data_IF_546124147360
#
_entry.id   IF_546124147360
#
_cell.length_a   1.000
_cell.length_b   1.000
_cell.length_c   1.000
_cell.angle_alpha   90.00
_cell.angle_beta   90.00
_cell.angle_gamma   90.00
#
_symmetry.space_group_name_H-M   'P 1'
#
loop_
_entity.id
_entity.type
_entity.pdbx_description
1 polymer ?
#
# COMPACT_ATOMS: atom_id res chain seq x y z
N UNK A 1 28.47 -32.39 24.52
CA UNK A 1 28.01 -31.10 24.78
C UNK A 1 28.77 -30.46 24.46
N UNK A 2 30.18 -30.36 24.18
CA UNK A 2 31.20 -29.08 23.94
C UNK A 2 31.22 -29.17 22.18
N UNK A 3 30.78 -30.30 21.56
CA UNK A 3 30.97 -30.14 20.15
C UNK A 3 29.55 -29.44 19.47
N UNK A 4 28.70 -29.10 20.00
CA UNK A 4 26.92 -28.67 19.85
C UNK A 4 27.38 -27.32 19.87
N UNK A 5 28.16 -26.42 20.82
CA UNK A 5 28.82 -25.72 20.98
C UNK A 5 29.36 -24.48 20.08
N UNK A 6 30.21 -25.39 19.18
CA UNK A 6 31.46 -25.06 18.48
C UNK A 6 30.40 -24.72 17.21
N UNK A 7 29.22 -25.57 16.85
CA UNK A 7 28.87 -25.81 16.03
C UNK A 7 27.72 -24.43 15.30
N UNK A 8 26.96 -24.25 16.46
CA UNK A 8 26.29 -22.94 16.85
C UNK A 8 26.94 -21.69 16.77
N UNK A 9 28.42 -21.46 16.99
CA UNK A 9 29.56 -20.07 16.98
C UNK A 9 29.73 -20.27 15.26
N UNK A 10 30.30 -20.95 14.92
CA UNK A 10 30.26 -21.19 13.37
C UNK A 10 29.00 -20.77 12.24
N UNK A 11 27.81 -21.35 12.74
CA UNK A 11 27.11 -20.70 11.92
C UNK A 11 26.47 -19.68 11.99
N UNK A 12 26.62 -18.88 13.60
CA UNK A 12 26.49 -17.69 13.32
C UNK A 12 27.81 -16.22 13.04
N UNK A 13 28.95 -16.95 12.94
CA UNK A 13 29.69 -16.44 12.06
C UNK A 13 29.23 -15.99 11.01
N UNK A 14 29.08 -17.90 10.39
CA UNK A 14 28.69 -17.85 8.70
C UNK A 14 27.52 -16.71 8.51
N UNK A 15 26.87 -16.89 9.23
CA UNK A 15 25.39 -16.02 9.07
C UNK A 15 25.95 -14.34 9.10
N UNK A 16 26.27 -13.89 9.85
CA UNK A 16 26.82 -12.12 9.88
C UNK A 16 27.74 -12.20 9.17
N UNK A 17 28.59 -12.94 8.08
CA UNK A 17 29.68 -12.79 7.05
C UNK A 17 28.25 -12.58 6.08
N UNK A 18 27.90 -13.57 5.33
CA UNK A 18 26.35 -13.40 4.20
C UNK A 18 26.00 -12.42 4.63
N UNK A 19 25.73 -11.33 5.58
CA UNK A 19 24.70 -10.31 6.09
C UNK A 19 25.59 -9.65 5.72
N UNK A 20 26.80 -9.13 6.01
CA UNK A 20 27.31 -7.90 5.71
C UNK A 20 28.06 -8.03 4.09
N UNK A 21 28.06 -9.05 3.74
CA UNK A 21 28.31 -9.08 2.69
C UNK A 21 27.36 -8.91 1.29
N UNK A 22 25.98 -9.17 1.76
CA UNK A 22 24.84 -8.28 1.06
C UNK A 22 24.63 -7.36 1.28
N UNK A 23 24.94 -6.66 2.88
CA UNK A 23 24.71 -5.22 3.11
C UNK A 23 25.78 -4.35 2.12
N UNK A 24 27.22 -4.89 2.11
CA UNK A 24 27.70 -3.97 0.90
C UNK A 24 27.17 -4.21 -0.19
N UNK A 25 26.97 -4.98 -0.48
CA UNK A 25 26.21 -5.32 -2.48
C UNK A 25 24.97 -4.62 -2.54
N UNK A 26 24.06 -4.45 -1.16
CA UNK A 26 23.19 -3.43 -1.44
C UNK A 26 23.11 -2.12 -2.05
N UNK A 27 24.44 -1.47 -0.99
CA UNK A 27 25.02 -0.36 -0.79
C UNK A 27 25.45 0.06 -2.09
N UNK A 28 26.17 -0.73 -3.19
CA UNK A 28 26.83 -0.99 -4.12
C UNK A 28 25.32 -1.18 -5.10
N UNK A 29 24.58 -1.15 -4.63
CA UNK A 29 23.39 -1.31 -5.73
C UNK A 29 23.21 -2.67 -6.77
N UNK A 30 24.25 -3.44 -6.06
CA UNK A 30 24.29 -5.16 -6.62
C UNK A 30 23.32 -5.81 -6.27
N UNK A 31 22.21 -5.32 -6.51
CA UNK A 31 20.85 -6.16 -5.92
C UNK A 31 20.74 -7.89 -5.98
N UNK A 32 21.04 -8.21 -7.23
CA UNK A 32 20.66 -9.41 -7.45
C UNK A 32 21.99 -10.35 -6.50
N UNK A 33 23.20 -10.09 -6.17
CA UNK A 33 23.99 -10.81 -5.41
C UNK A 33 24.13 -10.04 -4.35
N UNK A 34 23.65 -9.34 -3.91
CA UNK A 34 22.80 -9.20 -2.28
C UNK A 34 22.09 -10.03 -2.20
N UNK A 35 20.55 -10.15 -3.10
CA UNK A 35 19.61 -11.20 -2.50
C UNK A 35 20.40 -12.91 -2.45
N UNK A 36 21.45 -13.19 -3.55
CA UNK A 36 21.87 -14.68 -3.12
C UNK A 36 22.65 -14.59 -2.07
N UNK A 37 23.33 -13.33 -1.45
CA UNK A 37 24.25 -13.83 -0.11
C UNK A 37 22.99 -13.89 1.70
N UNK A 38 21.87 -12.83 1.47
CA UNK A 38 20.68 -12.73 2.13
C UNK A 38 19.92 -14.02 2.83
N UNK A 39 19.58 -15.07 1.07
CA UNK A 39 19.13 -15.93 0.99
C UNK A 39 20.10 -17.27 1.66
N UNK A 40 21.66 -17.09 1.31
CA UNK A 40 22.25 -17.73 2.14
C UNK A 40 22.52 -17.59 3.62
N UNK A 41 22.72 -16.55 4.05
CA UNK A 41 22.57 -16.42 5.20
C UNK A 41 21.17 -16.68 6.06
N UNK A 42 19.96 -17.16 5.35
CA UNK A 42 18.58 -17.93 6.02
C UNK A 42 18.61 -19.13 5.53
N UNK A 43 19.59 -19.80 4.65
CA UNK A 43 20.02 -21.28 4.97
C UNK A 43 20.42 -21.68 6.02
N UNK A 44 21.55 -20.48 6.45
CA UNK A 44 22.18 -20.87 8.01
C UNK A 44 21.64 -20.89 9.20
N UNK A 45 20.60 -19.74 8.71
CA UNK A 45 20.05 -19.06 10.02
C UNK A 45 18.38 -18.85 9.41
N UNK A 46 17.63 -19.99 9.36
CA UNK A 46 16.04 -19.82 8.82
C UNK A 46 14.81 -18.71 9.86
N UNK A 47 15.30 -18.36 10.93
CA UNK A 47 15.06 -17.29 11.46
C UNK A 47 15.34 -15.95 12.10
N UNK A 48 16.17 -15.31 11.02
CA UNK A 48 16.87 -14.51 11.18
C UNK A 48 16.14 -13.19 10.93
N UNK A 49 15.64 -12.81 11.62
CA UNK A 49 14.46 -11.65 10.92
C UNK A 49 15.10 -10.36 10.42
N UNK A 50 16.64 -10.62 10.53
CA UNK A 50 17.35 -9.18 9.57
C UNK A 50 17.27 -9.86 8.13
N UNK A 51 17.79 -11.00 8.54
CA UNK A 51 18.14 -11.55 6.54
C UNK A 51 16.95 -11.76 5.99
N UNK A 52 15.59 -11.95 6.74
CA UNK A 52 14.28 -11.29 6.29
C UNK A 52 14.06 -9.99 5.51
N UNK A 53 14.64 -9.40 6.69
CA UNK A 53 14.20 -7.48 6.46
C UNK A 53 15.01 -7.05 5.62
N UNK A 54 16.80 -7.69 5.26
CA UNK A 54 17.61 -6.90 4.06
C UNK A 54 17.07 -8.05 2.96
N UNK A 55 16.68 -8.90 3.48
CA UNK A 55 16.12 -9.50 1.79
C UNK A 55 14.75 -8.90 1.15
N UNK A 56 13.98 -8.64 2.11
CA UNK A 56 12.79 -7.47 1.54
C UNK A 56 12.97 -6.47 0.83
N UNK A 57 14.02 -5.57 0.93
CA UNK A 57 14.71 -4.13 1.21
C UNK A 57 14.83 -4.76 -0.22
N UNK A 58 16.08 -5.56 -0.42
CA UNK A 58 16.57 -6.04 -1.86
C UNK A 58 15.85 -6.45 -2.99
N UNK A 59 15.08 -7.30 -2.34
CA UNK A 59 13.35 -7.60 -3.34
C UNK A 59 12.29 -6.57 -3.62
N UNK A 60 12.53 -5.65 -2.83
CA UNK A 60 12.02 -4.21 -3.33
C UNK A 60 12.11 -3.16 -4.55
N UNK A 61 13.93 -3.61 -4.25
CA UNK A 61 14.08 -2.53 -5.32
C UNK A 61 14.55 -3.50 -6.76
N UNK A 62 14.32 -4.87 -6.94
CA UNK A 62 14.06 -5.52 -7.87
C UNK A 62 12.76 -5.71 -8.53
N UNK A 63 11.87 -4.58 -7.89
CA UNK A 63 10.46 -5.00 -8.65
C UNK A 63 9.80 -5.88 -7.26
N UNK A 64 10.65 -7.04 -7.12
CA UNK A 64 9.65 -8.11 -6.52
C UNK A 64 8.87 -7.62 -5.34
N UNK A 65 7.51 -7.24 -5.71
CA UNK A 65 6.85 -6.72 -4.81
C UNK A 65 6.38 -7.85 -3.70
N UNK A 66 5.86 -9.00 -3.98
CA UNK A 66 5.22 -9.65 -3.60
C UNK A 66 6.02 -10.87 -2.73
N UNK A 67 7.50 -11.27 -3.38
CA UNK A 67 8.54 -11.71 -2.52
C UNK A 67 8.84 -11.03 -1.38
N UNK A 68 9.00 -9.44 -1.65
CA UNK A 68 9.90 -8.90 -0.39
C UNK A 68 8.50 -8.27 0.28
N UNK A 69 7.21 -8.59 0.33
CA UNK A 69 6.37 -8.29 1.31
C UNK A 69 6.24 -9.32 1.97
N UNK A 70 6.39 -11.10 1.72
CA UNK A 70 6.90 -12.69 2.38
C UNK A 70 7.75 -12.22 3.33
N UNK A 71 8.93 -11.90 3.06
CA UNK A 71 9.84 -11.65 4.04
C UNK A 71 9.58 -10.29 5.00
N UNK A 72 9.15 -9.45 4.42
CA UNK A 72 8.98 -8.36 5.35
C UNK A 72 7.47 -9.00 6.68
N UNK A 73 6.85 -9.77 6.36
CA UNK A 73 5.38 -10.30 7.02
C UNK A 73 6.22 -11.61 7.59
N UNK A 74 7.58 -12.78 7.10
CA UNK A 74 8.11 -13.79 7.89
C UNK A 74 8.95 -12.75 8.97
N UNK A 75 9.66 -11.63 8.72
CA UNK A 75 10.06 -10.96 9.25
C UNK A 75 9.31 -10.62 10.98
N UNK A 76 8.05 -9.88 10.57
CA UNK A 76 7.67 -8.98 11.58
C UNK A 76 7.19 -9.76 12.61
N UNK A 77 6.68 -11.16 12.34
CA UNK A 77 6.25 -12.16 13.18
C UNK A 77 7.64 -13.09 14.25
N UNK A 78 8.93 -12.46 13.76
CA UNK A 78 9.82 -13.25 14.83
C UNK A 78 10.91 -11.62 15.50
N UNK A 79 10.24 -10.58 14.69
CA UNK A 79 11.54 -9.53 15.27
C UNK A 79 10.50 -9.07 16.40
N UNK A 80 11.68 -8.41 17.79
CA UNK A 80 10.72 -8.27 19.06
C UNK A 80 11.18 -6.52 19.46
N UNK A 81 12.23 -6.19 18.76
CA UNK A 81 12.95 -4.65 18.67
C UNK A 81 11.73 -3.96 17.92
N UNK A 82 11.45 -2.74 18.65
CA UNK A 82 10.18 -1.99 18.60
C UNK A 82 10.64 -1.37 17.10
N UNK A 83 11.83 -0.36 17.18
CA UNK A 83 12.33 0.08 16.28
C UNK A 83 12.25 -0.67 14.82
N UNK A 84 13.15 -1.81 15.12
CA UNK A 84 12.78 -2.52 14.02
C UNK A 84 11.46 -2.82 13.30
N UNK A 85 11.05 -3.40 13.94
CA UNK A 85 9.33 -3.28 13.80
C UNK A 85 8.55 -2.58 13.35
N UNK A 86 8.70 -1.29 13.42
CA UNK A 86 8.19 0.35 12.58
C UNK A 86 9.12 -0.13 11.28
N UNK A 87 10.38 -0.29 11.04
CA UNK A 87 10.94 0.06 10.07
C UNK A 87 10.19 -1.04 8.83
N UNK A 88 9.83 -2.43 9.44
CA UNK A 88 9.08 -3.74 8.59
C UNK A 88 7.93 -3.02 8.53
N UNK A 89 6.94 -2.32 9.41
CA UNK A 89 5.66 -2.16 8.44
C UNK A 89 5.51 -0.83 7.69
N UNK A 90 6.76 -0.10 8.57
CA UNK A 90 6.88 1.25 7.27
C UNK A 90 7.03 0.69 6.26
N UNK A 91 8.00 0.11 5.83
CA UNK A 91 8.11 -0.55 4.43
C UNK A 91 7.09 -1.38 3.86
N UNK A 92 6.37 -2.09 4.53
CA UNK A 92 4.90 -3.38 4.26
C UNK A 92 4.27 -2.10 3.10
N UNK A 93 3.85 -0.73 4.54
CA UNK A 93 3.19 0.36 3.92
C UNK A 93 3.48 0.89 2.70
N UNK A 94 5.01 0.64 2.39
CA UNK A 94 5.27 1.86 1.13
C UNK A 94 4.71 0.89 -0.14
N UNK A 95 4.92 -0.74 0.11
CA UNK A 95 4.46 -1.50 -1.19
C UNK A 95 3.31 -1.66 -0.96
N UNK A 96 2.30 -1.55 -0.22
CA UNK A 96 0.97 -1.45 -0.17
C UNK A 96 0.44 -0.43 -0.68
N UNK A 97 1.35 0.78 -0.78
CA UNK A 97 0.65 2.16 -1.19
C UNK A 97 0.63 2.31 -2.96
N UNK A 98 2.31 1.67 -3.01
CA UNK A 98 2.55 1.41 -4.58
C UNK A 98 1.96 0.37 -5.22
N UNK A 99 0.98 -0.66 -4.55
CA UNK A 99 0.26 -1.07 -4.89
C UNK A 99 -1.59 -0.89 -5.05
N UNK A 100 -1.58 0.40 -4.74
CA UNK A 100 -2.55 1.08 -4.54
C UNK A 100 -3.63 0.12 -3.53
N UNK A 101 -3.37 -0.69 -2.83
CA UNK A 101 -4.34 -1.30 -1.73
C UNK A 101 -3.83 0.10 -0.61
N UNK A 102 -4.44 0.93 -0.29
CA UNK A 102 -4.66 2.36 0.35
C UNK A 102 -4.90 1.75 1.79
N UNK A 103 -5.74 0.54 1.58
CA UNK A 103 -6.45 0.57 3.14
C UNK A 103 -4.96 -0.82 4.03
N UNK A 104 -4.71 -1.31 3.51
CA UNK A 104 -3.63 -2.13 3.99
C UNK A 104 -2.58 -1.00 4.27
N UNK A 105 -1.85 0.01 3.50
CA UNK A 105 -1.20 0.90 4.18
C UNK A 105 -1.44 1.42 5.14
N UNK A 106 -2.24 1.78 5.11
CA UNK A 106 -3.15 3.19 6.54
C UNK A 106 -2.62 2.13 7.34
N UNK A 107 -3.14 0.49 7.57
CA UNK A 107 -3.07 -0.49 8.75
C UNK A 107 -1.16 -0.65 8.86
N UNK A 108 -0.83 -0.78 7.77
CA UNK A 108 0.76 -1.09 8.31
C UNK A 108 1.58 0.18 8.89
N UNK A 109 1.27 1.60 8.05
CA UNK A 109 1.90 2.51 8.67
C UNK A 109 1.16 2.90 9.93
N UNK A 110 0.10 2.50 10.50
CA UNK A 110 -0.20 2.51 12.16
C UNK A 110 0.08 1.80 12.97
N UNK A 111 0.50 0.53 12.25
CA UNK A 111 1.37 -0.42 13.20
C UNK A 111 3.01 0.13 13.33
N UNK A 112 3.40 0.60 11.90
CA UNK A 112 4.80 1.04 12.30
C UNK A 112 5.11 2.23 13.60
N UNK A 113 3.58 3.35 13.26
CA UNK A 113 3.87 4.38 14.22
C UNK A 113 3.66 4.02 15.96
N UNK A 114 2.88 2.99 15.64
CA UNK A 114 2.85 2.26 17.55
C UNK A 114 4.16 1.99 17.87
N UNK A 115 5.33 1.70 17.09
CA UNK A 115 6.31 1.19 17.38
C UNK A 115 7.19 2.03 17.42
N UNK A 116 6.72 3.22 16.46
CA UNK A 116 7.93 4.17 16.76
C UNK A 116 6.83 5.43 16.22
N UNK A 117 6.48 6.19 17.38
CA UNK A 117 5.53 7.18 17.61
C UNK A 117 6.29 8.60 16.83
N UNK A 118 7.63 8.52 17.17
CA UNK A 118 8.44 9.82 16.44
C UNK A 118 8.72 9.66 15.19
N UNK A 119 8.16 8.64 14.33
CA UNK A 119 8.85 8.57 12.74
C UNK A 119 8.19 9.86 11.93
N UNK A 120 8.29 11.08 11.71
CA UNK A 120 7.87 11.37 10.41
C UNK A 120 7.63 11.57 9.02
N UNK A 121 8.35 10.88 8.67
CA UNK A 121 8.25 10.42 7.57
C UNK A 121 6.91 9.09 7.54
N UNK A 122 6.48 7.92 8.14
CA UNK A 122 5.64 7.24 8.48
C UNK A 122 4.28 8.07 8.23
N UNK A 123 4.44 9.39 9.65
CA UNK A 123 3.43 10.07 9.58
C UNK A 123 2.95 10.60 8.76
N UNK A 124 3.57 11.23 8.04
CA UNK A 124 3.33 12.02 6.15
C UNK A 124 2.97 11.03 5.20
N UNK A 125 3.21 9.42 5.46
CA UNK A 125 3.13 8.56 4.15
C UNK A 125 1.81 8.15 4.81
N UNK A 126 1.58 8.26 5.95
CA UNK A 126 0.09 7.17 6.85
C UNK A 126 -1.40 8.51 6.42
N UNK A 127 -1.19 9.39 6.68
CA UNK A 127 -2.09 10.94 6.24
C UNK A 127 -2.13 10.96 4.36
N UNK A 128 -1.43 10.86 3.36
CA UNK A 128 -0.80 10.41 2.37
C UNK A 128 -2.11 9.20 1.56
N UNK A 129 -1.85 8.04 2.41
CA UNK A 129 -2.61 6.87 2.29
C UNK A 129 -3.92 6.95 2.62
N UNK A 130 -4.31 7.98 3.60
CA UNK A 130 -5.55 7.94 4.45
C UNK A 130 -5.95 8.85 3.20
N UNK A 131 -5.71 10.28 2.92
CA UNK A 131 -5.60 10.65 1.56
C UNK A 131 -6.28 10.01 0.32
N UNK A 132 -5.69 9.07 -0.09
CA UNK A 132 -5.80 8.35 -1.18
C UNK A 132 -6.73 7.50 -1.27
N UNK A 133 -7.21 6.58 0.17
CA UNK A 133 -8.21 5.85 0.61
C UNK A 133 -9.52 6.49 0.18
N UNK A 134 -9.61 7.51 1.08
CA UNK A 134 -11.24 8.73 0.68
C UNK A 134 -11.21 8.65 -0.73
N UNK A 135 -10.07 9.16 -1.63
CA UNK A 135 -10.22 9.88 -2.88
C UNK A 135 -10.70 8.18 -3.60
N UNK A 136 -10.26 7.33 -3.98
CA UNK A 136 -10.95 5.90 -4.26
C UNK A 136 -12.08 5.69 -3.86
N UNK A 137 -12.68 5.58 -2.32
CA UNK A 137 -13.84 5.23 -2.00
C UNK A 137 -14.50 6.61 -3.06
N UNK A 138 -14.65 7.46 -3.01
CA UNK A 138 -15.44 8.68 -3.69
C UNK A 138 -15.68 8.02 -5.17
N UNK A 139 -14.66 7.86 -5.89
CA UNK A 139 -14.97 7.89 -7.02
C UNK A 139 -15.64 6.67 -7.05
N UNK A 140 -15.64 5.29 -6.90
CA UNK A 140 -16.05 4.01 -6.58
C UNK A 140 -17.67 4.61 -6.45
N UNK A 141 -17.96 5.64 -5.54
CA UNK A 141 -19.34 5.62 -5.04
C UNK A 141 -19.77 6.43 -6.31
N UNK A 142 -19.02 7.34 -7.17
CA UNK A 142 -19.50 8.12 -8.03
C UNK A 142 -19.60 7.62 -9.68
N UNK A 143 -19.23 6.26 -9.56
CA UNK A 143 -19.29 5.26 -10.25
C UNK A 143 -20.56 4.84 -10.38
N UNK A 144 -21.15 4.06 -9.14
CA UNK A 144 -22.04 3.11 -8.83
C UNK A 144 -23.19 3.94 -9.23
N UNK A 145 -23.20 5.18 -8.61
CA UNK A 145 -24.47 6.56 -8.95
C UNK A 145 -24.67 6.80 -10.57
N UNK A 146 -23.69 6.75 -11.41
CA UNK A 146 -23.53 6.90 -12.93
C UNK A 146 -24.45 5.73 -13.56
N UNK A 147 -23.99 4.23 -12.48
CA UNK A 147 -24.29 3.36 -13.62
C UNK A 147 -25.75 2.85 -12.96
N UNK A 148 -26.49 3.47 -11.74
CA UNK A 148 -27.40 3.10 -11.21
C UNK A 148 -28.40 4.33 -12.07
N UNK A 149 -27.87 5.67 -12.15
CA UNK A 149 -28.66 6.57 -13.15
C UNK A 149 -28.35 5.68 -14.79
N UNK A 150 -27.94 5.58 -15.13
CA UNK A 150 -28.11 4.62 -16.39
C UNK A 150 -29.21 3.19 -16.48
N UNK A 151 -28.88 2.74 -15.62
CA UNK A 151 -30.02 1.98 -15.49
C UNK A 151 -31.43 2.30 -15.29
N UNK A 152 -31.67 3.64 -14.42
CA UNK A 152 -33.40 3.86 -14.18
C UNK A 152 -33.53 4.34 -15.90
N UNK A 153 -32.58 5.36 -16.81
CA UNK A 153 -32.79 5.84 -17.63
C UNK A 153 -33.33 4.61 -18.93
N UNK A 154 -32.60 4.05 -19.17
CA UNK A 154 -32.96 2.48 -19.95
C UNK A 154 -34.38 1.76 -19.69
N UNK A 155 -34.46 2.08 -18.56
CA UNK A 155 -35.93 1.34 -17.86
C UNK A 155 -36.69 2.60 -18.00
N UNK A 156 -36.75 3.47 -17.78
CA UNK A 156 -37.51 4.56 -18.58
C UNK A 156 -37.79 5.06 -19.92
N UNK A 157 -36.94 4.59 -20.25
CA UNK A 157 -37.00 4.58 -22.06
C UNK A 157 -37.66 3.44 -22.35
N UNK A 158 -37.34 2.40 -22.33
CA UNK A 158 -38.06 0.82 -22.23
C UNK A 158 -39.57 0.74 -21.85
N UNK A 159 -39.91 1.73 -20.79
CA UNK A 159 -41.70 2.08 -20.71
C UNK A 159 -41.87 2.95 -21.72
N UNK A 160 -41.28 4.06 -22.35
CA UNK A 160 -41.58 5.11 -23.34
C UNK A 160 -41.82 4.67 -24.39
N UNK A 161 -41.31 3.60 -24.78
CA UNK A 161 -41.05 2.87 -26.44
C UNK A 161 -42.72 1.85 -26.14
N UNK A 162 -42.57 1.43 -24.85
CA UNK A 162 -44.16 0.33 -24.83
C UNK A 162 -45.23 1.06 -24.76
N UNK A 163 -45.11 2.44 -24.49
CA UNK A 163 -46.38 3.17 -24.74
C UNK A 163 -46.40 3.76 -26.13
N UNK A 164 -45.31 4.00 -26.87
CA UNK A 164 -45.17 4.64 -27.98
C UNK A 164 -46.23 3.51 -29.15
N UNK A 165 -45.84 2.51 -28.84
CA UNK A 165 -46.79 1.12 -29.91
C UNK A 165 -48.35 1.21 -29.83
N UNK A 166 -48.86 1.84 -28.32
CA UNK A 166 -50.39 2.37 -28.33
C UNK A 166 -50.85 3.28 -28.94
N UNK A 167 -50.25 4.21 -29.45
CA UNK A 167 -50.79 5.87 -29.68
C UNK A 167 -49.90 6.07 -31.24
N UNK A 168 -49.94 5.32 -32.03
CA UNK A 168 -49.47 5.90 -33.37
C UNK A 168 -50.67 6.68 -33.81
N UNK A 169 -51.19 7.71 -33.79
CA UNK A 169 -51.30 9.18 -35.00
C UNK A 169 -50.80 10.48 -34.44
N UNK A 170 -50.08 10.83 -35.07
CA UNK A 170 -50.00 12.36 -35.12
C UNK A 170 -48.81 13.06 -34.32
N UNK A 171 -48.20 13.59 -35.94
CA UNK A 171 -47.40 15.05 -35.59
C UNK A 171 -45.88 14.71 -35.21
N UNK A 172 -45.41 15.34 -36.11
CA UNK A 172 -44.07 15.82 -36.45
C UNK A 172 -43.71 16.89 -35.70
N UNK A 173 -42.54 17.31 -35.04
CA UNK A 173 -41.38 18.53 -35.39
C UNK A 173 -40.94 19.39 -34.34
N UNK A 174 -39.51 19.32 -34.09
CA UNK A 174 -38.53 20.42 -33.64
C UNK A 174 -37.72 19.98 -32.44
N UNK A 175 -36.78 19.85 -33.19
CA UNK A 175 -34.98 20.40 -32.96
C UNK A 175 -34.33 20.79 -31.20
N UNK A 176 -33.52 19.92 -31.41
CA UNK A 176 -32.16 20.76 -30.61
C UNK A 176 -32.03 21.22 -29.39
N UNK A 177 -31.08 20.77 -28.24
CA UNK A 177 -29.61 21.41 -28.36
C UNK A 177 -28.86 20.77 -27.43
N UNK A 178 -27.90 20.59 -28.24
CA UNK A 178 -26.48 19.77 -27.12
C UNK A 178 -26.20 20.39 -25.74
N UNK A 179 -25.79 19.81 -24.79
CA UNK A 179 -24.58 20.31 -24.04
C UNK A 179 -23.55 19.56 -23.60
N UNK A 180 -22.42 19.54 -24.03
CA UNK A 180 -21.25 18.97 -23.14
C UNK A 180 -21.08 19.04 -21.78
N UNK A 181 -20.69 17.89 -21.01
CA UNK A 181 -19.74 17.94 -20.05
C UNK A 181 -18.44 18.93 -19.82
N UNK A 182 -17.99 19.20 -18.98
CA UNK A 182 -16.50 19.55 -18.54
C UNK A 182 -15.78 18.54 -18.40
N UNK A 183 -14.69 18.66 -19.45
CA UNK A 183 -13.28 17.63 -18.68
C UNK A 183 -12.77 17.48 -17.57
N UNK A 184 -12.55 16.69 -16.75
CA UNK A 184 -12.18 17.09 -15.36
C UNK A 184 -10.36 17.25 -15.54
N UNK A 185 -9.81 18.29 -15.07
CA UNK A 185 -8.53 18.83 -14.95
C UNK A 185 -7.52 18.46 -13.97
N UNK A 186 -6.57 17.43 -14.43
CA UNK A 186 -5.59 17.08 -13.83
C UNK A 186 -5.03 17.47 -12.59
N UNK A 187 -5.94 17.37 -11.58
CA UNK A 187 -4.75 18.10 -9.92
C UNK A 187 -3.87 16.95 -9.79
N UNK A 188 -2.89 18.27 -9.53
CA UNK A 188 -1.42 17.56 -9.15
C UNK A 188 -1.59 16.66 -7.73
N UNK A 189 -0.90 16.07 -8.00
CA UNK A 189 -0.38 15.33 -6.38
C UNK A 189 0.29 15.42 -5.42
N UNK A 190 1.21 16.40 -5.34
CA UNK A 190 1.26 16.49 -4.13
C UNK A 190 0.94 17.32 -3.13
N UNK A 191 0.67 17.06 -2.15
CA UNK A 191 -0.03 17.23 -0.97
C UNK A 191 1.17 18.25 0.09
N UNK A 192 0.97 19.16 0.12
CA UNK A 192 1.80 19.75 0.93
C UNK A 192 1.89 19.45 2.66
N UNK A 193 3.06 19.73 3.53
CA UNK A 193 3.54 19.16 4.81
C UNK A 193 2.32 19.69 5.25
N UNK A 194 1.97 21.12 5.71
CA UNK A 194 1.09 21.41 6.00
C UNK A 194 -0.42 20.66 6.21
N UNK A 195 -0.57 20.49 5.23
CA UNK A 195 -2.14 19.42 4.71
C UNK A 195 -2.20 18.20 5.20
N UNK A 196 -0.68 17.65 5.15
CA UNK A 196 -0.42 16.35 5.83
C UNK A 196 -0.64 15.97 7.52
N UNK A 197 -0.18 17.29 8.12
CA UNK A 197 0.04 17.49 9.62
C UNK A 197 -1.70 17.44 10.00
N UNK A 198 -2.45 18.36 8.90
CA UNK A 198 -3.77 19.13 9.48
C UNK A 198 -4.52 17.81 9.29
N UNK A 199 -4.49 16.47 8.64
CA UNK A 199 -5.39 15.51 7.82
C UNK A 199 -4.77 14.75 8.93
N UNK A 200 -3.60 14.52 9.37
CA UNK A 200 -3.25 13.64 10.97
C UNK A 200 -4.04 14.34 12.00
N UNK A 201 -4.08 15.37 12.29
CA UNK A 201 -4.61 15.88 13.53
C UNK A 201 -6.01 15.40 13.58
N UNK A 202 -6.38 15.50 12.25
CA UNK A 202 -8.13 15.50 12.37
C UNK A 202 -8.44 13.71 12.93
N UNK A 203 -7.81 13.15 12.25
CA UNK A 203 -7.52 11.63 12.55
C UNK A 203 -7.05 11.41 13.75
N UNK A 204 -6.10 11.89 14.95
CA UNK A 204 -5.39 11.63 16.16
C UNK A 204 -7.02 12.10 16.81
N UNK A 205 -7.35 13.05 16.68
CA UNK A 205 -8.93 13.46 17.17
C UNK A 205 -9.78 12.45 17.35
N UNK A 206 -10.05 12.41 16.22
CA UNK A 206 -11.01 10.89 16.19
C UNK A 206 -10.87 9.57 16.90
N UNK A 207 -9.81 9.38 16.89
CA UNK A 207 -9.15 8.37 17.53
C UNK A 207 -9.24 8.33 19.46
N UNK A 208 -9.31 9.57 19.73
CA UNK A 208 -9.52 10.09 21.23
C UNK A 208 -10.87 10.10 21.64
N UNK A 209 -11.61 10.19 20.56
CA UNK A 209 -13.24 10.38 20.53
C UNK A 209 -14.17 9.16 20.68
N UNK A 210 -13.47 7.98 20.62
CA UNK A 210 -13.53 6.67 20.15
C UNK A 210 -13.21 5.35 21.91
N UNK A 211 -12.35 6.49 22.48
CA UNK A 211 -11.98 5.46 23.83
C UNK A 211 -12.84 6.13 25.17
#
# INVERSE_FOLDING_TARGET
>A
IFLLSVASVSAQKAERDYIRKGNRLFNDSVFVDAEVNYRKALEVNPKSAVSMYNLGNTLSQQQKFQEAMEQYDSASKIEKDKMKLAHIYHNMGVLFQAGKDYAKAVDAYKMSLRNNPADHETRYNLALAQKMLKDQQNQQDQDQNQDQNKDQQQKQDQKQDQNKDKQNDQKKDDQKDQQQPPKPEKQDNQMSKENAEQLLNSVMQDEKDVQ
#
